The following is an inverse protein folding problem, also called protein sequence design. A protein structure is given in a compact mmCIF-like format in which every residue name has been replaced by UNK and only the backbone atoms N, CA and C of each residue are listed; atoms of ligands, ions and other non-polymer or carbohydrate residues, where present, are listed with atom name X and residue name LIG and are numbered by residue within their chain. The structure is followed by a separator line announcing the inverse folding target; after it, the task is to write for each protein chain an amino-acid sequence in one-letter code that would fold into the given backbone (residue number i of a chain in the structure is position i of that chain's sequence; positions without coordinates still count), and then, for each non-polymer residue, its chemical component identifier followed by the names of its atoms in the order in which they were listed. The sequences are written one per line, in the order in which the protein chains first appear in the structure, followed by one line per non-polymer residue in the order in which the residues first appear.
data_IF_635504848935
#
_entry.id   IF_635504848935
#
_cell.length_a   1.000
_cell.length_b   1.000
_cell.length_c   1.000
_cell.angle_alpha   90.00
_cell.angle_beta   90.00
_cell.angle_gamma   90.00
#
_symmetry.space_group_name_H-M   'P 1'
#
loop_
_entity.id
_entity.type
_entity.pdbx_description
1 polymer ?
#
# COMPACT_ATOMS: atom_id res chain seq x y z
N UNK A 1 4.99 1.60 22.34
CA UNK A 1 4.97 2.33 20.80
C UNK A 1 4.60 0.77 20.17
N UNK A 2 3.19 1.16 19.38
CA UNK A 2 2.56 0.27 18.07
C UNK A 2 3.54 0.71 17.01
N UNK A 3 4.33 -0.30 16.38
CA UNK A 3 5.50 -0.24 15.30
C UNK A 3 4.86 -1.52 14.37
N UNK A 4 3.51 -1.62 14.46
CA UNK A 4 3.25 -3.10 13.75
C UNK A 4 2.62 -2.03 12.06
N UNK A 5 2.93 -2.82 10.84
CA UNK A 5 2.95 -2.25 9.78
C UNK A 5 2.40 -3.12 8.77
N UNK A 6 1.02 -3.36 8.43
CA UNK A 6 -0.15 -4.34 8.17
C UNK A 6 0.30 -4.46 6.29
N UNK A 7 0.19 -5.17 5.98
CA UNK A 7 0.13 -4.88 4.25
C UNK A 7 -1.05 -6.49 4.08
N UNK A 8 -2.39 -5.69 4.07
CA UNK A 8 -3.43 -6.57 3.92
C UNK A 8 -3.54 -7.21 2.54
N UNK A 9 -2.62 -8.01 2.17
CA UNK A 9 -2.70 -8.75 1.39
C UNK A 9 -3.97 -9.83 0.81
N UNK A 10 -5.35 -9.43 0.38
CA UNK A 10 -6.11 -9.91 0.88
C UNK A 10 -6.60 -10.70 -0.70
N UNK A 11 -6.23 -9.82 -2.20
CA UNK A 11 -6.59 -10.33 -3.45
C UNK A 11 -5.55 -9.72 -4.46
N UNK A 12 -4.75 -10.74 -5.07
CA UNK A 12 -4.08 -10.49 -6.43
C UNK A 12 -4.30 -9.32 -6.78
N UNK A 13 -3.11 -8.73 -7.47
CA UNK A 13 -3.69 -7.51 -8.43
C UNK A 13 -4.06 -7.80 -9.39
N UNK A 14 -5.07 -9.44 -10.15
CA UNK A 14 -5.81 -9.48 -10.85
C UNK A 14 -7.03 -10.04 -10.19
N UNK A 15 -7.28 -9.46 -9.24
CA UNK A 15 -8.79 -9.52 -8.32
C UNK A 15 -8.97 -10.89 -7.53
N UNK A 16 -7.86 -12.07 -8.06
CA UNK A 16 -8.25 -13.23 -7.44
C UNK A 16 -8.35 -13.24 -5.82
N UNK A 17 -9.22 -13.44 -5.06
CA UNK A 17 -9.59 -13.86 -3.74
C UNK A 17 -8.40 -14.62 -3.40
N UNK A 18 -7.34 -14.32 -2.37
CA UNK A 18 -5.87 -14.96 -1.67
C UNK A 18 -6.51 -15.47 -0.36
N UNK A 19 -7.41 -15.18 0.58
CA UNK A 19 -7.66 -15.29 1.46
C UNK A 19 -9.00 -15.85 1.84
N UNK A 20 -9.25 -16.72 2.46
CA UNK A 20 -10.43 -17.49 3.05
C UNK A 20 -11.77 -16.20 3.74
N UNK A 21 -12.66 -16.48 3.36
CA UNK A 21 -14.09 -15.79 3.33
C UNK A 21 -14.19 -14.85 4.65
N UNK A 22 -13.42 -15.73 5.90
CA UNK A 22 -13.68 -15.58 7.25
C UNK A 22 -12.37 -14.47 7.66
N UNK A 23 -10.99 -14.62 6.89
CA UNK A 23 -9.92 -14.43 7.39
C UNK A 23 -9.99 -12.50 7.67
N UNK A 24 -10.48 -11.79 6.57
CA UNK A 24 -11.08 -10.20 6.43
C UNK A 24 -11.70 -10.06 7.82
N UNK A 25 -12.95 -10.36 8.08
CA UNK A 25 -13.26 -10.50 9.98
C UNK A 25 -12.49 -10.36 10.59
N UNK A 26 -11.60 -11.39 10.58
CA UNK A 26 -10.62 -11.66 11.78
C UNK A 26 -9.38 -10.30 11.64
N UNK A 27 -9.03 -10.22 10.73
CA UNK A 27 -8.01 -9.30 10.27
C UNK A 27 -8.78 -7.92 10.67
N UNK A 28 -9.74 -7.52 10.59
CA UNK A 28 -10.51 -6.04 11.12
C UNK A 28 -10.18 -6.25 12.44
N UNK A 29 -11.14 -7.34 13.26
CA UNK A 29 -11.10 -7.44 14.61
C UNK A 29 -10.18 -7.52 15.57
N UNK A 30 -8.91 -8.13 14.68
CA UNK A 30 -7.50 -9.12 15.72
C UNK A 30 -6.81 -8.04 15.21
N UNK A 31 -6.20 -7.39 14.24
CA UNK A 31 -5.36 -6.94 13.49
C UNK A 31 -4.99 -5.24 13.44
N UNK A 32 -5.42 -4.90 12.65
CA UNK A 32 -6.05 -3.23 12.33
C UNK A 32 -5.46 -2.68 13.31
N UNK A 33 -6.46 -3.35 14.63
CA UNK A 33 -6.52 -2.05 16.14
C UNK A 33 -5.12 -1.94 16.72
N UNK A 34 -4.06 -3.23 16.33
CA UNK A 34 -2.90 -2.98 16.46
C UNK A 34 -1.89 -2.59 15.45
N UNK A 35 -2.28 -1.87 14.32
CA UNK A 35 -1.59 -1.42 13.48
C UNK A 35 -1.34 -0.16 13.58
N UNK A 36 0.08 0.08 13.18
CA UNK A 36 0.73 1.86 13.29
C UNK A 36 0.44 1.97 11.60
N UNK A 37 0.84 1.37 10.72
CA UNK A 37 0.35 1.20 9.47
C UNK A 37 -0.27 0.19 8.87
N UNK A 38 -1.25 0.44 7.77
CA UNK A 38 -2.13 -0.70 7.02
C UNK A 38 -1.75 0.12 5.46
N UNK A 39 -1.39 -1.10 5.06
CA UNK A 39 -1.00 -0.26 3.34
C UNK A 39 -1.77 -1.12 2.58
N UNK A 40 -3.21 -0.94 1.99
CA UNK A 40 -4.18 -1.52 1.11
C UNK A 40 -3.89 -0.97 0.07
N UNK A 41 -4.17 -1.67 -1.40
CA UNK A 41 -4.39 -1.24 -2.53
C UNK A 41 -5.93 -0.68 -2.67
N UNK A 42 -6.35 0.20 -3.59
CA UNK A 42 -7.93 -0.04 -3.94
C UNK A 42 -8.99 -1.03 -3.43
N UNK A 43 -8.76 -2.17 -4.27
CA UNK A 43 -9.33 -2.98 -3.91
C UNK A 43 -9.45 -3.92 -2.39
N UNK A 44 -8.52 -3.49 -2.09
CA UNK A 44 -7.85 -4.41 -0.65
C UNK A 44 -8.71 -3.19 0.40
N UNK A 45 -8.64 -1.73 -0.05
CA UNK A 45 -9.37 -0.48 0.83
C UNK A 45 -10.83 -0.92 0.66
N UNK A 46 -11.48 -1.43 -0.60
CA UNK A 46 -12.86 -1.60 -1.01
C UNK A 46 -13.44 -2.41 0.22
N UNK A 47 -12.60 -3.52 0.07
CA UNK A 47 -12.93 -4.55 0.78
C UNK A 47 -12.61 -4.61 2.18
N UNK A 48 -11.59 -3.56 2.78
CA UNK A 48 -11.56 -3.30 4.10
C UNK A 48 -12.96 -1.94 4.70
N UNK A 49 -13.26 -1.25 4.06
CA UNK A 49 -14.14 -0.54 3.80
C UNK A 49 -15.66 -0.83 4.16
N UNK A 50 -15.54 -1.75 3.15
CA UNK A 50 -17.17 -1.84 2.68
C UNK A 50 -17.50 -1.65 1.80
N UNK A 51 -17.10 -0.82 0.75
CA UNK A 51 -17.16 0.30 -0.26
C UNK A 51 -16.97 0.63 -1.11
N UNK A 52 -17.26 0.92 -2.00
CA UNK A 52 -16.77 0.79 -3.91
C UNK A 52 -16.12 2.50 -3.85
N UNK A 53 -15.13 2.31 -4.33
CA UNK A 53 -14.63 4.10 -4.42
C UNK A 53 -14.21 3.82 -6.01
N UNK A 54 -14.87 4.87 -6.20
CA UNK A 54 -14.87 5.24 -7.37
C UNK A 54 -14.51 6.87 -8.29
N UNK A 55 -14.14 7.51 -6.99
CA UNK A 55 -13.28 8.57 -6.75
C UNK A 55 -12.61 9.02 -5.89
N UNK A 56 -11.67 10.17 -5.75
CA UNK A 56 -10.87 10.45 -4.79
C UNK A 56 -11.79 10.73 -3.35
N UNK A 57 -12.68 11.55 -3.40
CA UNK A 57 -13.72 11.49 -2.35
C UNK A 57 -14.13 10.06 -1.70
N UNK A 58 -14.58 9.03 -2.60
CA UNK A 58 -14.64 7.76 -2.12
C UNK A 58 -13.50 7.03 -1.47
N UNK A 59 -12.34 7.29 -2.08
CA UNK A 59 -10.99 7.24 -1.47
C UNK A 59 -10.51 7.98 0.43
N UNK A 60 -11.37 8.78 0.52
CA UNK A 60 -11.25 9.51 1.57
C UNK A 60 -12.13 8.71 2.63
N UNK A 61 -13.19 8.64 2.16
CA UNK A 61 -14.63 8.02 2.80
C UNK A 61 -14.11 6.72 3.56
N UNK A 62 -13.45 5.84 2.48
CA UNK A 62 -12.92 4.95 2.79
C UNK A 62 -11.80 4.81 3.67
N UNK A 63 -10.63 5.51 3.51
CA UNK A 63 -9.70 5.73 4.40
C UNK A 63 -10.24 6.28 5.73
N UNK A 64 -11.13 7.18 5.81
CA UNK A 64 -11.43 7.08 7.58
C UNK A 64 -12.56 5.76 7.67
N UNK A 65 -13.15 5.20 7.11
CA UNK A 65 -13.51 4.23 7.57
C UNK A 65 -12.92 2.92 8.15
N UNK A 66 -11.47 2.69 7.76
CA UNK A 66 -10.48 1.95 7.48
C UNK A 66 -9.82 2.29 8.82
N UNK A 67 -9.27 3.97 9.59
CA UNK A 67 -8.77 4.26 10.60
C UNK A 67 -10.17 4.21 11.69
N UNK A 68 -11.50 4.14 11.63
CA UNK A 68 -12.03 3.89 12.42
C UNK A 68 -11.86 2.44 13.13
N UNK A 69 -11.72 1.36 12.08
CA UNK A 69 -10.80 0.20 12.47
C UNK A 69 -9.58 -0.34 13.32
N UNK A 70 -9.31 1.28 13.76
CA UNK A 70 -8.06 1.50 15.08
C UNK A 70 -6.53 1.46 14.71
N UNK A 71 -6.32 1.40 13.11
CA UNK A 71 -4.89 1.54 12.71
C UNK A 71 -4.75 3.64 13.16
N UNK A 72 -3.35 3.88 13.17
CA UNK A 72 -3.20 5.47 13.27
C UNK A 72 -2.69 5.61 11.77
N UNK A 73 -2.42 4.80 10.94
CA UNK A 73 -1.67 5.55 9.62
C UNK A 73 -2.69 4.47 8.37
N UNK A 74 -3.26 4.93 7.39
CA UNK A 74 -3.48 4.32 6.39
C UNK A 74 -2.97 4.92 4.94
N UNK A 75 -2.26 4.07 4.27
CA UNK A 75 -1.63 4.34 3.25
C UNK A 75 -2.55 3.68 2.10
N UNK A 76 -3.07 4.47 1.48
CA UNK A 76 -3.82 3.67 -0.22
C UNK A 76 -3.03 3.86 -0.39
N UNK A 77 -2.73 2.37 -1.62
CA UNK A 77 -1.81 2.55 -2.78
C UNK A 77 -2.80 2.64 -4.03
N UNK A 78 -2.11 2.77 -5.07
CA UNK A 78 -2.19 2.70 -6.87
C UNK A 78 -3.28 4.27 -6.58
N UNK A 79 -3.70 4.90 -6.45
CA UNK A 79 -4.86 5.93 -6.73
C UNK A 79 -4.41 6.81 -8.19
N UNK A 80 -5.28 7.33 -9.03
CA UNK A 80 -5.15 7.83 -9.87
C UNK A 80 -4.47 7.12 -10.89
N UNK A 81 -5.21 6.00 -11.68
CA UNK A 81 -5.12 4.98 -12.77
C UNK A 81 -5.10 5.63 -14.14
N UNK A 82 -5.27 6.96 -14.27
CA UNK A 82 -5.86 7.63 -15.86
C UNK A 82 -4.49 8.59 -15.37
N UNK A 83 -3.53 8.69 -14.80
CA UNK A 83 -2.38 9.78 -14.88
C UNK A 83 -0.90 8.17 -15.22
N UNK A 84 0.27 9.50 -15.88
CA UNK A 84 1.23 9.33 -15.89
C UNK A 84 2.23 8.91 -14.43
N UNK A 85 1.65 8.79 -13.79
CA UNK A 85 1.94 8.55 -12.56
C UNK A 85 1.66 7.68 -11.27
N UNK A 86 2.28 7.01 -10.86
CA UNK A 86 2.29 6.00 -9.48
C UNK A 86 1.94 6.37 -8.19
N UNK A 87 0.37 6.75 -7.75
CA UNK A 87 -0.01 7.96 -6.76
C UNK A 87 -0.07 7.03 -5.48
N UNK A 88 0.24 6.96 -4.38
CA UNK A 88 0.04 6.62 -3.12
C UNK A 88 -0.84 7.45 -2.04
N UNK A 89 -1.55 7.40 -1.41
CA UNK A 89 -2.52 8.80 -0.13
C UNK A 89 -1.95 7.92 1.01
N UNK A 90 -1.53 8.45 1.98
CA UNK A 90 -1.63 8.70 3.70
C UNK A 90 -2.39 9.21 4.07
N UNK A 91 -3.14 8.57 5.09
CA UNK A 91 -4.06 9.05 6.10
C UNK A 91 -3.93 9.00 7.22
N UNK A 92 -3.86 9.94 8.16
CA UNK A 92 -3.40 9.44 9.53
C UNK A 92 -2.70 10.85 9.98
N UNK A 93 -2.63 11.09 11.71
CA UNK A 93 -1.65 12.19 12.12
C UNK A 93 -2.39 13.59 11.68
N UNK A 94 -3.58 13.34 11.54
CA UNK A 94 -4.51 14.35 11.13
C UNK A 94 -4.46 15.27 9.73
N UNK A 95 -3.38 14.39 8.99
CA UNK A 95 -3.03 14.90 7.50
C UNK A 95 -3.93 13.73 6.66
N UNK A 96 -3.54 14.20 5.19
CA UNK A 96 -3.71 13.96 4.22
C UNK A 96 -2.38 13.87 3.33
N UNK A 97 -1.54 13.31 2.91
CA UNK A 97 -0.06 13.37 2.02
C UNK A 97 -0.42 12.69 1.14
N UNK A 98 -0.09 12.57 -0.21
CA UNK A 98 -0.14 12.16 -1.86
C UNK A 98 1.45 12.10 -1.88
N UNK A 99 1.50 10.98 -2.49
CA UNK A 99 3.03 10.73 -2.62
C UNK A 99 3.65 9.94 -4.36
N UNK A 100 3.92 10.73 -5.04
CA UNK A 100 3.69 10.06 -6.43
C UNK A 100 5.52 10.56 -6.97
N UNK A 101 5.29 8.99 -8.15
CA UNK A 101 6.48 9.02 -8.21
C UNK A 101 5.86 9.15 -10.21
N UNK A 102 6.76 9.07 -11.16
CA UNK A 102 6.55 8.67 -12.53
C UNK A 102 5.98 7.04 -12.99
N UNK A 103 5.20 6.87 -13.26
CA UNK A 103 4.61 5.49 -13.67
C UNK A 103 5.81 4.91 -14.30
N UNK A 104 5.90 3.44 -14.28
CA UNK A 104 7.08 2.33 -14.67
C UNK A 104 6.26 1.41 -15.35
N UNK A 105 6.12 1.13 -16.22
CA UNK A 105 5.66 0.23 -17.49
C UNK A 105 6.64 -1.05 -17.38
N UNK A 106 5.87 -1.90 -17.26
CA UNK A 106 6.24 -3.67 -17.15
C UNK A 106 5.27 -3.76 -16.06
N UNK A 107 5.65 -5.54 -16.43
CA UNK A 107 5.06 -6.50 -15.08
C UNK A 107 6.11 -6.65 -14.26
N UNK A 108 5.89 -6.21 -13.22
CA UNK A 108 6.44 -6.21 -11.93
C UNK A 108 5.85 -6.33 -10.44
N UNK A 109 6.18 -7.45 -9.70
CA UNK A 109 5.31 -8.34 -9.25
C UNK A 109 6.22 -8.04 -7.39
N UNK A 110 5.38 -7.60 -6.44
CA UNK A 110 5.91 -7.28 -4.78
C UNK A 110 6.12 -6.10 -5.10
N UNK A 111 5.82 -5.17 -5.48
CA UNK A 111 5.88 -3.92 -5.64
C UNK A 111 5.29 -3.41 -4.33
N UNK A 112 4.15 -3.70 -3.91
CA UNK A 112 3.65 -3.75 -2.44
C UNK A 112 4.40 -4.20 -1.48
N UNK A 113 4.60 -5.37 -1.20
CA UNK A 113 5.34 -5.49 0.21
C UNK A 113 6.99 -5.19 0.12
N UNK A 114 7.71 -4.30 -0.79
CA UNK A 114 8.86 -3.87 -0.97
C UNK A 114 8.90 -2.66 -0.20
N UNK A 115 7.73 -1.79 -0.35
CA UNK A 115 6.97 -0.25 -0.28
C UNK A 115 6.25 -0.57 1.32
N UNK A 116 6.02 -1.43 2.01
CA UNK A 116 5.78 -1.62 2.93
C UNK A 116 6.77 -2.29 4.04
N UNK A 117 7.43 -3.02 3.50
CA UNK A 117 9.22 -3.47 3.95
C UNK A 117 9.92 -2.27 4.65
N UNK A 118 9.72 -1.30 3.12
CA UNK A 118 10.58 0.17 3.19
C UNK A 118 9.99 1.14 4.38
N UNK A 119 8.45 0.96 4.33
CA UNK A 119 7.70 2.19 5.76
C UNK A 119 8.24 1.29 6.88
N UNK A 120 8.34 0.13 7.26
CA UNK A 120 8.98 -0.39 8.52
C UNK A 120 10.45 -0.44 8.61
N UNK A 121 11.20 -0.40 7.99
CA UNK A 121 12.72 -0.01 8.06
C UNK A 121 12.95 0.87 8.36
N UNK A 122 12.49 2.14 7.23
CA UNK A 122 12.27 3.68 7.38
C UNK A 122 11.68 4.16 9.14
N UNK A 123 10.70 3.32 10.02
CA UNK A 123 9.92 3.59 10.96
C UNK A 123 11.13 3.48 11.83
N UNK A 124 11.88 2.10 11.92
CA UNK A 124 12.91 1.49 12.57
C UNK A 124 13.74 2.51 12.51
N UNK A 125 14.42 3.11 11.64
CA UNK A 125 15.75 3.81 11.80
C UNK A 125 15.14 5.28 12.80
N UNK A 126 14.25 5.39 13.20
CA UNK A 126 13.27 6.58 13.53
C UNK A 126 13.16 7.44 13.12
N UNK A 127 12.52 7.35 11.75
CA UNK A 127 11.92 8.55 10.70
C UNK A 127 10.17 8.28 11.55
N UNK A 128 9.63 9.80 11.48
CA UNK A 128 8.27 9.49 11.57
C UNK A 128 7.95 8.68 10.08
N UNK A 129 6.55 9.11 10.54
CA UNK A 129 5.36 7.85 9.57
C UNK A 129 5.10 8.43 8.11
N UNK A 130 5.22 9.66 8.07
CA UNK A 130 4.86 10.60 7.05
C UNK A 130 6.58 10.77 5.89
N UNK A 131 7.73 10.42 6.96
CA UNK A 131 9.26 10.50 6.21
C UNK A 131 9.09 9.47 5.77
N UNK A 132 9.11 8.24 6.12
CA UNK A 132 9.35 7.04 6.03
C UNK A 132 8.47 6.57 4.88
N UNK A 133 6.84 6.89 4.65
CA UNK A 133 6.53 6.92 3.40
C UNK A 133 7.06 7.12 2.13
N UNK A 134 7.67 8.44 2.60
CA UNK A 134 8.14 9.49 1.18
C UNK A 134 9.43 8.21 0.78
N UNK A 135 9.87 8.19 1.72
CA UNK A 135 11.47 7.56 1.42
C UNK A 135 11.59 6.37 0.68
N UNK A 136 9.94 5.40 1.69
CA UNK A 136 10.08 4.30 0.97
C UNK A 136 9.53 4.35 -0.48
N UNK A 137 8.56 5.40 -0.99
CA UNK A 137 7.94 5.42 -2.16
C UNK A 137 9.27 5.59 -3.23
N UNK A 138 9.70 6.42 -2.44
CA UNK A 138 11.20 6.83 -3.62
C UNK A 138 12.10 5.71 -3.62
N UNK A 139 12.28 4.83 -2.86
CA UNK A 139 12.89 3.90 -2.55
C UNK A 139 12.45 2.51 -4.03
N UNK A 140 10.64 2.44 -3.88
CA UNK A 140 10.40 1.78 -4.87
C UNK A 140 10.39 2.06 -6.51
N UNK A 141 10.06 3.42 -6.54
CA UNK A 141 10.89 3.55 -8.09
C UNK A 141 12.49 4.10 -7.96
N UNK A 142 13.14 4.06 -7.65
CA UNK A 142 14.66 3.53 -7.31
C UNK A 142 14.81 2.28 -8.33
N UNK A 143 14.38 1.20 -7.35
CA UNK A 143 14.16 -0.39 -7.72
C UNK A 143 13.53 -0.29 -9.15
N UNK A 144 12.08 0.43 -9.33
CA UNK A 144 11.67 0.17 -10.69
C UNK A 144 12.77 0.57 -11.66
N UNK A 145 13.20 1.65 -11.41
CA UNK A 145 14.11 2.32 -12.56
C UNK A 145 15.60 1.22 -12.76
N UNK A 146 15.63 0.23 -11.82
CA UNK A 146 16.92 -0.68 -11.95
C UNK A 146 16.95 -2.02 -12.61
N UNK A 147 15.41 -1.71 -12.38
CA UNK A 147 14.90 -3.46 -12.42
C UNK A 147 15.07 -4.03 -13.80
N UNK A 148 15.72 -5.33 -14.21
CA UNK A 148 16.27 -5.51 -15.31
C UNK A 148 15.18 -6.78 -15.69
N UNK A 149 14.72 -7.21 -16.90
CA UNK A 149 14.21 -8.20 -17.34
C UNK A 149 14.79 -9.45 -17.18
N UNK A 150 13.97 -10.56 -16.01
CA UNK A 150 14.39 -11.44 -15.95
C UNK A 150 13.21 -12.74 -16.22
N UNK A 151 13.92 -13.75 -17.07
CA UNK A 151 13.59 -14.96 -17.40
C UNK A 151 13.30 -15.39 -18.90
N UNK A 152 13.29 -16.12 -19.46
CA UNK A 152 12.89 -16.66 -20.96
C UNK A 152 11.69 -15.58 -21.40
N UNK A 153 10.64 -15.02 -20.60
CA UNK A 153 9.40 -14.26 -20.64
C UNK A 153 10.37 -13.08 -20.66
N UNK A 154 10.86 -11.91 -21.68
CA UNK A 154 11.22 -10.91 -21.58
C UNK A 154 9.99 -9.21 -20.86
N UNK A 155 9.01 -9.31 -20.45
CA UNK A 155 8.40 -8.86 -19.62
C UNK A 155 7.86 -8.92 -18.11
N UNK A 156 8.79 -9.99 -17.78
CA UNK A 156 8.88 -9.96 -16.22
C UNK A 156 9.95 -9.37 -15.83
N UNK A 157 10.31 -8.47 -15.24
CA UNK A 157 11.50 -7.89 -13.96
C UNK A 157 11.15 -7.86 -12.62
N UNK A 158 12.49 -8.68 -12.32
CA UNK A 158 12.77 -8.89 -10.71
C UNK A 158 13.65 -7.80 -10.27
N UNK A 159 13.33 -7.48 -8.91
CA UNK A 159 14.30 -6.58 -7.65
C UNK A 159 15.84 -7.28 -7.66
N UNK A 160 17.09 -7.30 -7.88
CA UNK A 160 17.96 -7.70 -6.88
C UNK A 160 17.88 -6.85 -5.66
N UNK A 161 17.65 -7.65 -4.91
CA UNK A 161 17.90 -6.99 -3.18
C UNK A 161 19.49 -6.54 -3.06
#
# INVERSE_FOLDING_TARGET
MRNLIIDPVLLSSSGRTLLRKDAVPLLRKKLLPLALVVTPNIMEAEALAGMAIRSEQDMDFAAGRILDLGPSYVLIKGGHRASSAAEDTLYGGQKVLAFSTPWRSGEVHGTGCVLSSAVAVFIGRGYAVEKAVEKAKEHVDTLLRKAKPAGKNRNLRYFQI
#
